data_IF_060491505761
#
_entry.id   IF_060491505761
#
_cell.length_a   1.000
_cell.length_b   1.000
_cell.length_c   1.000
_cell.angle_alpha   90.00
_cell.angle_beta   90.00
_cell.angle_gamma   90.00
#
_symmetry.space_group_name_H-M   'P 1'
#
loop_
_entity.id
_entity.type
_entity.pdbx_description
1 polymer ?
#
# COMPACT_ATOMS: atom_id res chain seq x y z
N UNK A 1 -15.64 -5.77 14.94
CA UNK A 1 -14.49 -6.06 15.32
C UNK A 1 -14.43 -7.37 15.87
N UNK A 2 -13.84 -8.42 15.32
CA UNK A 2 -14.47 -9.87 16.13
C UNK A 2 -12.98 -9.76 17.60
N UNK A 3 -13.73 -9.47 18.49
CA UNK A 3 -12.58 -9.61 19.77
C UNK A 3 -13.09 -11.28 20.20
N UNK A 4 -11.81 -12.00 19.79
CA UNK A 4 -11.30 -13.26 19.86
C UNK A 4 -10.69 -12.62 20.67
N UNK A 5 -11.37 -13.38 22.42
CA UNK A 5 -10.49 -13.65 23.64
C UNK A 5 -9.69 -14.64 23.77
N UNK A 6 -9.36 -15.35 22.60
CA UNK A 6 -9.12 -16.69 22.86
C UNK A 6 -7.70 -16.60 22.39
N UNK A 7 -6.51 -17.53 23.12
CA UNK A 7 -5.34 -17.05 22.69
C UNK A 7 -4.83 -18.65 22.09
N UNK A 8 -4.03 -18.27 20.73
CA UNK A 8 -3.66 -19.46 20.46
C UNK A 8 -1.56 -19.51 20.58
N UNK A 9 -1.26 -20.46 20.75
CA UNK A 9 0.12 -20.88 20.94
C UNK A 9 0.65 -22.17 19.79
N UNK A 10 1.76 -21.50 18.98
CA UNK A 10 2.29 -22.39 17.97
C UNK A 10 3.61 -22.74 18.45
N UNK A 11 4.57 -23.92 19.08
CA UNK A 11 5.77 -23.72 19.07
C UNK A 11 5.94 -24.57 17.71
N UNK A 12 7.21 -24.03 17.67
CA UNK A 12 8.08 -24.19 16.33
C UNK A 12 9.64 -23.64 16.58
N UNK A 13 10.78 -24.58 15.76
CA UNK A 13 12.47 -24.88 15.80
C UNK A 13 12.48 -23.26 15.04
N UNK A 14 11.44 -22.38 14.23
CA UNK A 14 12.14 -20.75 13.33
C UNK A 14 10.64 -20.40 13.15
N UNK A 15 10.72 -19.36 13.29
CA UNK A 15 9.99 -18.02 12.81
C UNK A 15 10.44 -17.15 11.71
N UNK A 16 9.16 -17.65 10.34
CA UNK A 16 9.57 -16.34 9.49
C UNK A 16 8.58 -15.13 9.11
N UNK A 17 8.77 -14.10 9.42
CA UNK A 17 8.12 -12.59 9.76
C UNK A 17 8.02 -11.99 8.70
N UNK A 18 7.03 -11.99 7.77
CA UNK A 18 6.80 -11.34 6.43
C UNK A 18 5.66 -10.04 6.75
N UNK A 19 5.75 -9.79 8.28
CA UNK A 19 5.04 -8.48 8.47
C UNK A 19 5.38 -7.32 7.49
N UNK A 20 4.37 -6.56 6.73
CA UNK A 20 4.65 -5.67 6.01
C UNK A 20 5.67 -4.32 6.70
N UNK A 21 6.38 -3.70 6.08
CA UNK A 21 7.25 -2.54 7.01
C UNK A 21 6.43 -1.72 7.79
N UNK A 22 4.97 -1.25 7.12
CA UNK A 22 4.00 -0.40 7.87
C UNK A 22 3.86 -0.92 9.02
N UNK A 23 3.55 -2.36 9.01
CA UNK A 23 3.25 -2.67 10.22
C UNK A 23 4.42 -2.84 11.82
N UNK A 24 5.30 -3.14 11.08
CA UNK A 24 7.10 -2.89 12.01
C UNK A 24 7.31 -1.86 12.39
N UNK A 25 6.46 -0.48 11.75
CA UNK A 25 6.69 0.81 12.25
C UNK A 25 5.60 1.29 13.23
N UNK A 26 4.95 0.80 13.36
CA UNK A 26 3.85 1.21 14.61
C UNK A 26 4.09 1.44 15.50
N UNK A 27 3.55 2.38 16.08
CA UNK A 27 3.97 3.12 17.91
C UNK A 27 2.57 3.36 18.54
N UNK A 28 1.81 2.41 19.08
CA UNK A 28 2.75 1.16 19.90
C UNK A 28 2.86 0.26 19.34
N UNK A 29 3.25 -0.93 19.34
CA UNK A 29 3.88 -1.93 18.41
C UNK A 29 2.76 -3.02 18.18
N UNK A 30 2.49 -3.42 16.89
CA UNK A 30 1.36 -4.51 16.94
C UNK A 30 1.75 -5.63 16.62
N UNK A 31 2.71 -6.46 16.88
CA UNK A 31 3.70 -7.45 17.62
C UNK A 31 4.69 -6.87 18.15
N UNK A 32 4.76 -7.78 19.32
CA UNK A 32 5.83 -7.62 20.78
C UNK A 32 6.48 -8.61 19.71
N UNK A 33 8.14 -8.31 20.25
CA UNK A 33 9.28 -9.39 20.21
C UNK A 33 9.78 -9.62 21.45
N UNK A 34 10.36 -11.11 21.68
CA UNK A 34 10.70 -11.11 23.27
C UNK A 34 11.99 -12.00 22.46
N UNK A 35 13.22 -11.64 23.02
CA UNK A 35 13.61 -10.69 23.35
C UNK A 35 13.62 -9.65 22.30
N UNK A 36 13.19 -8.37 22.34
CA UNK A 36 13.49 -7.05 21.24
C UNK A 36 14.50 -6.74 20.47
N UNK A 37 14.07 -6.41 19.11
CA UNK A 37 14.48 -6.54 18.34
C UNK A 37 15.72 -5.70 18.52
N UNK A 38 17.17 -6.06 17.69
CA UNK A 38 17.80 -5.33 18.44
C UNK A 38 18.08 -3.85 17.54
N UNK A 39 18.82 -3.06 18.03
CA UNK A 39 19.08 -1.41 17.62
C UNK A 39 19.23 -1.18 16.29
N UNK A 40 20.40 -2.42 15.53
CA UNK A 40 20.70 -1.90 13.94
C UNK A 40 19.25 -2.48 13.39
N UNK A 41 18.37 -3.16 13.53
CA UNK A 41 17.28 -3.42 13.27
C UNK A 41 16.13 -2.54 13.38
N UNK A 42 15.63 -2.13 14.62
CA UNK A 42 14.24 -1.42 14.60
C UNK A 42 15.18 -0.01 14.22
N UNK A 43 16.24 0.48 13.62
CA UNK A 43 16.86 1.93 13.32
C UNK A 43 16.75 1.54 11.93
N UNK A 44 16.91 0.64 11.35
CA UNK A 44 16.48 0.60 9.55
C UNK A 44 15.16 0.17 9.60
N UNK A 45 14.64 -0.06 10.37
CA UNK A 45 12.89 -0.29 10.12
C UNK A 45 12.14 1.17 10.34
N UNK A 46 12.83 2.58 10.69
CA UNK A 46 12.63 3.19 11.26
C UNK A 46 12.88 4.22 10.13
N UNK A 47 14.45 3.99 9.53
CA UNK A 47 14.88 5.37 8.68
C UNK A 47 14.62 4.50 7.25
N UNK A 48 13.98 3.47 6.64
CA UNK A 48 13.58 3.11 5.48
C UNK A 48 11.61 3.75 5.34
N UNK A 49 11.35 4.29 4.18
CA UNK A 49 10.16 4.81 3.64
C UNK A 49 8.87 3.76 4.01
N UNK A 50 8.21 4.11 3.96
CA UNK A 50 6.82 3.41 3.44
C UNK A 50 5.60 3.98 2.61
N UNK A 51 5.60 4.16 1.80
CA UNK A 51 4.47 4.85 0.69
C UNK A 51 3.38 4.66 0.92
N UNK A 52 2.99 5.23 0.11
CA UNK A 52 1.24 5.23 0.00
C UNK A 52 0.61 5.42 -1.72
N UNK A 53 0.29 4.71 -1.67
CA UNK A 53 -0.57 4.77 -3.41
C UNK A 53 -1.97 4.29 -3.12
N UNK A 54 -3.06 5.05 -3.25
CA UNK A 54 -4.37 4.45 -3.31
C UNK A 54 -4.88 4.20 -4.86
N UNK A 55 -6.04 3.20 -5.23
CA UNK A 55 -5.97 2.92 -6.48
C UNK A 55 -7.90 3.16 -6.30
N UNK A 56 -8.57 3.65 -7.56
CA UNK A 56 -10.02 3.60 -7.86
C UNK A 56 -10.52 3.19 -8.96
N UNK A 57 -11.01 1.89 -8.84
CA UNK A 57 -11.95 1.26 -9.58
C UNK A 57 -13.06 1.53 -9.75
N UNK A 58 -13.39 1.85 -11.45
CA UNK A 58 -15.30 2.14 -11.95
C UNK A 58 -14.83 0.90 -12.81
N UNK A 59 -16.00 -0.07 -12.42
CA UNK A 59 -16.72 -0.92 -14.24
C UNK A 59 -17.85 0.08 -14.47
N UNK A 60 -17.72 -0.17 -15.76
CA UNK A 60 -18.86 0.20 -16.70
C UNK A 60 -19.79 -0.20 -17.65
N UNK A 61 -20.56 -0.41 -18.03
CA UNK A 61 -21.50 -1.11 -19.15
C UNK A 61 -21.28 -0.71 -20.26
N UNK A 62 -20.48 -0.26 -20.85
CA UNK A 62 -19.49 0.08 -22.30
C UNK A 62 -18.41 0.73 -21.81
N UNK A 63 -17.18 0.83 -23.10
CA UNK A 63 -15.99 1.55 -23.44
C UNK A 63 -16.47 2.81 -23.55
N UNK A 64 -16.22 3.58 -23.45
CA UNK A 64 -16.61 5.53 -24.01
C UNK A 64 -14.96 6.07 -24.34
N UNK A 65 -13.97 5.44 -23.81
CA UNK A 65 -12.56 5.86 -24.41
C UNK A 65 -11.92 5.34 -25.33
N UNK A 66 -11.08 5.98 -25.85
CA UNK A 66 -10.20 4.96 -26.67
C UNK A 66 -9.44 3.44 -26.77
N UNK A 67 -10.29 2.66 -26.86
CA UNK A 67 -9.89 1.34 -26.69
C UNK A 67 -8.11 0.55 -26.83
N UNK A 68 -7.60 1.11 -28.02
CA UNK A 68 -6.26 1.18 -28.32
C UNK A 68 -4.89 1.79 -27.67
N UNK A 69 -5.44 2.57 -26.60
CA UNK A 69 -4.62 3.42 -25.25
C UNK A 69 -4.86 2.39 -23.96
N UNK A 70 -3.48 1.72 -23.04
CA UNK A 70 -3.76 1.55 -22.11
C UNK A 70 -3.26 2.42 -20.83
N UNK A 71 -3.43 3.56 -21.19
CA UNK A 71 -3.38 4.20 -19.77
C UNK A 71 -3.59 6.39 -20.93
N UNK A 72 -3.85 7.00 -19.69
CA UNK A 72 -3.67 8.24 -20.20
C UNK A 72 -4.35 9.45 -18.86
N UNK A 73 -3.60 10.34 -18.91
CA UNK A 73 -3.14 11.16 -17.93
C UNK A 73 -4.13 12.51 -17.91
N UNK A 74 -4.31 12.90 -16.63
CA UNK A 74 -4.82 14.32 -16.21
C UNK A 74 -3.63 15.09 -15.37
N UNK A 75 -4.20 16.26 -16.53
CA UNK A 75 -3.18 17.38 -15.94
C UNK A 75 -4.05 18.29 -14.91
N UNK A 76 -3.03 17.75 -13.70
CA UNK A 76 -3.93 18.72 -12.19
C UNK A 76 -3.72 20.08 -12.23
N UNK A 77 -4.91 20.54 -11.09
CA UNK A 77 -4.71 22.21 -11.71
C UNK A 77 -3.90 22.47 -10.54
N UNK A 78 -3.56 22.15 -9.75
CA UNK A 78 -2.72 22.75 -8.69
C UNK A 78 -1.47 21.80 -8.49
N UNK A 79 0.30 22.53 -8.09
CA UNK A 79 1.28 21.34 -7.48
C UNK A 79 0.41 20.12 -6.18
N UNK A 80 -0.47 20.95 -5.47
CA UNK A 80 -0.71 20.34 -4.51
C UNK A 80 -1.63 19.02 -4.68
N UNK A 81 -2.78 19.24 -5.58
CA UNK A 81 -3.37 18.50 -6.07
C UNK A 81 -3.18 17.42 -7.01
N UNK A 82 -1.27 17.62 -7.84
CA UNK A 82 -0.88 16.73 -8.40
C UNK A 82 -1.09 15.41 -8.86
N UNK A 83 -1.59 14.77 -7.24
CA UNK A 83 -1.52 13.02 -7.29
C UNK A 83 -2.89 12.42 -7.30
N UNK A 84 -3.64 13.62 -7.14
CA UNK A 84 -5.21 13.13 -7.46
C UNK A 84 -5.50 12.88 -8.42
N UNK A 85 -5.62 11.58 -8.98
CA UNK A 85 -6.58 11.27 -10.09
C UNK A 85 -5.57 11.70 -11.55
N UNK A 86 -4.59 11.64 -11.28
CA UNK A 86 -4.03 12.47 -12.28
C UNK A 86 -3.67 11.30 -13.54
N UNK A 87 -3.74 10.11 -13.54
CA UNK A 87 -3.49 8.69 -14.39
C UNK A 87 -4.86 7.38 -14.11
N UNK A 88 -5.50 7.67 -15.28
CA UNK A 88 -6.02 6.42 -15.64
C UNK A 88 -5.78 5.26 -16.73
N UNK A 89 -5.80 3.88 -16.00
CA UNK A 89 -5.61 2.48 -16.81
C UNK A 89 -6.60 1.94 -17.49
N UNK A 90 -6.14 1.41 -19.00
CA UNK A 90 -7.26 0.46 -19.40
C UNK A 90 -6.36 -1.01 -19.23
N UNK A 91 -6.74 -1.55 -18.13
CA UNK A 91 -5.67 -2.56 -18.85
C UNK A 91 -6.93 -4.36 -18.78
N UNK A 92 -8.00 -4.24 -18.91
CA UNK A 92 -8.97 -5.16 -18.31
C UNK A 92 -9.69 -5.62 -20.19
N UNK A 93 -9.94 -6.73 -20.42
CA UNK A 93 -10.86 -6.42 -21.30
C UNK A 93 -12.36 -6.04 -21.28
N UNK A 94 -12.75 -6.31 -19.77
CA UNK A 94 -14.46 -5.68 -19.26
C UNK A 94 -13.86 -4.09 -19.53
N UNK A 95 -14.85 -3.26 -19.59
CA UNK A 95 -14.92 -1.73 -19.28
C UNK A 95 -14.78 -1.58 -17.91
N UNK A 96 -13.81 -1.66 -17.43
CA UNK A 96 -12.92 -1.46 -16.03
C UNK A 96 -11.95 0.36 -16.51
N UNK A 97 -11.85 0.77 -16.17
CA UNK A 97 -10.95 1.95 -15.35
C UNK A 97 -10.66 2.22 -14.28
N UNK A 98 -8.68 2.34 -13.97
CA UNK A 98 -8.53 2.30 -13.03
C UNK A 98 -7.27 3.23 -12.51
N UNK A 99 -8.00 4.64 -11.38
CA UNK A 99 -7.27 5.59 -11.24
C UNK A 99 -6.19 5.51 -10.37
N UNK A 100 -5.63 6.59 -10.26
CA UNK A 100 -4.25 6.40 -9.57
C UNK A 100 -4.78 7.60 -8.59
N UNK A 101 -3.84 7.16 -7.08
CA UNK A 101 -4.08 8.67 -6.15
C UNK A 101 -2.90 7.98 -5.52
N UNK A 102 -1.75 9.46 -5.80
CA UNK A 102 -0.14 9.19 -5.25
C UNK A 102 0.31 10.49 -4.52
N UNK A 103 1.42 10.76 -3.98
CA UNK A 103 1.73 11.80 -3.04
C UNK A 103 1.21 12.20 -2.14
N UNK A 104 0.96 13.24 -1.76
CA UNK A 104 0.22 13.92 -0.72
C UNK A 104 -1.21 13.56 -0.86
N UNK A 105 -1.95 13.58 -1.85
CA UNK A 105 -3.21 13.48 -2.42
C UNK A 105 -3.89 11.62 -1.92
N UNK A 106 -3.18 10.83 -2.14
CA UNK A 106 -3.02 9.42 -1.20
C UNK A 106 -3.49 9.50 0.28
N UNK A 107 -2.89 10.18 1.18
CA UNK A 107 -3.01 10.24 2.46
C UNK A 107 -4.57 11.08 2.73
N UNK A 108 -4.58 12.52 2.01
CA UNK A 108 -5.56 13.19 2.15
C UNK A 108 -6.76 12.09 1.36
N UNK A 109 -6.94 11.89 0.92
CA UNK A 109 -8.45 11.08 0.12
C UNK A 109 -8.78 10.05 1.11
N UNK A 110 -8.25 9.28 1.84
CA UNK A 110 -8.58 8.40 2.42
C UNK A 110 -9.66 8.66 3.31
N UNK A 111 -9.61 10.33 4.01
CA UNK A 111 -10.45 11.29 4.58
C UNK A 111 -11.71 11.30 3.99
N UNK A 112 -11.90 11.09 3.00
CA UNK A 112 -12.89 11.44 1.86
C UNK A 112 -13.58 10.25 1.81
N UNK A 113 -15.18 10.55 1.33
CA UNK A 113 -15.94 9.19 1.17
C UNK A 113 -15.95 8.41 -0.28
N UNK A 114 -16.20 7.46 -0.65
CA UNK A 114 -15.78 6.70 -1.73
C UNK A 114 -16.71 7.59 -3.06
N UNK A 115 -18.02 8.19 -2.59
CA UNK A 115 -19.15 8.55 -3.49
C UNK A 115 -18.42 10.03 -3.94
N UNK A 116 -17.71 10.64 -3.04
CA UNK A 116 -17.09 11.78 -3.30
C UNK A 116 -15.87 11.53 -4.55
N UNK A 117 -15.17 10.40 -4.52
CA UNK A 117 -13.79 10.29 -4.58
C UNK A 117 -14.35 10.08 -6.35
N UNK A 118 -15.16 9.22 -6.02
CA UNK A 118 -15.93 8.82 -7.38
C UNK A 118 -16.48 9.63 -8.38
N UNK A 119 -17.42 10.58 -7.60
CA UNK A 119 -17.92 11.78 -8.42
C UNK A 119 -16.82 12.79 -8.77
N UNK A 120 -15.28 12.54 -8.04
CA UNK A 120 -14.55 13.66 -8.74
C UNK A 120 -13.93 13.16 -10.03
N UNK A 121 -13.62 11.39 -9.91
CA UNK A 121 -12.96 10.50 -11.30
C UNK A 121 -14.52 10.85 -12.34
N UNK A 122 -15.26 11.13 -11.93
CA UNK A 122 -16.41 10.93 -12.91
C UNK A 122 -16.30 12.70 -13.78
N UNK A 123 -16.06 13.86 -12.90
CA UNK A 123 -16.02 14.59 -13.14
C UNK A 123 -15.01 15.04 -14.03
N UNK A 124 -13.51 14.47 -14.13
CA UNK A 124 -12.40 14.86 -14.42
C UNK A 124 -12.79 13.81 -16.12
N UNK A 125 -13.51 12.62 -15.95
CA UNK A 125 -13.77 11.83 -17.25
C UNK A 125 -14.18 12.56 -18.13
N UNK A 126 -15.63 13.15 -17.49
CA UNK A 126 -16.62 14.01 -18.19
C UNK A 126 -15.59 14.97 -18.89
N UNK A 127 -15.02 15.94 -18.30
CA UNK A 127 -14.09 17.02 -19.50
C UNK A 127 -12.86 16.18 -20.18
N UNK A 128 -12.87 15.27 -20.29
CA UNK A 128 -12.15 14.56 -21.12
C UNK A 128 -12.51 13.95 -21.94
N UNK A 129 -13.63 13.31 -21.99
CA UNK A 129 -14.70 12.24 -23.25
C UNK A 129 -15.91 12.89 -23.53
N UNK A 130 -16.37 13.92 -22.39
CA UNK A 130 -17.59 14.85 -23.08
C UNK A 130 -18.77 14.45 -21.81
N UNK A 131 -19.75 15.17 -21.23
CA UNK A 131 -20.75 14.89 -20.45
C UNK A 131 -21.81 13.94 -20.49
N UNK A 132 -22.14 13.74 -21.91
CA UNK A 132 -23.30 12.51 -22.47
C UNK A 132 -22.50 10.94 -22.70
N UNK A 133 -20.83 11.45 -23.29
CA UNK A 133 -20.18 9.85 -23.03
C UNK A 133 -19.83 9.27 -21.61
N UNK A 134 -19.95 9.64 -20.95
CA UNK A 134 -19.28 8.97 -19.34
C UNK A 134 -21.05 8.90 -18.71
N UNK A 135 -20.78 7.14 -18.54
CA UNK A 135 -22.43 6.42 -18.52
C UNK A 135 -21.72 6.71 -16.82
N UNK A 136 -22.98 6.40 -15.58
CA UNK A 136 -22.46 6.10 -14.20
C UNK A 136 -21.50 4.45 -14.11
N UNK A 137 -20.58 4.72 -13.06
CA UNK A 137 -20.52 3.36 -13.11
C UNK A 137 -21.69 2.41 -11.92
N UNK A 138 -21.36 1.44 -12.62
CA UNK A 138 -22.02 -0.20 -12.39
C UNK A 138 -21.71 -0.81 -11.01
N UNK A 139 -20.04 -0.74 -10.76
CA UNK A 139 -19.69 -0.78 -9.27
C UNK A 139 -18.51 0.07 -9.04
N UNK A 140 -17.91 0.00 -7.65
CA UNK A 140 -16.48 1.24 -7.36
C UNK A 140 -15.94 0.56 -6.76
N UNK A 141 -14.62 0.49 -6.66
CA UNK A 141 -13.56 0.31 -5.25
C UNK A 141 -13.08 1.26 -4.92
N UNK A 142 -12.52 2.12 -3.80
CA UNK A 142 -11.34 2.58 -3.24
C UNK A 142 -10.56 1.93 -2.63
N UNK A 143 -9.42 1.73 -2.66
CA UNK A 143 -8.68 1.25 -1.94
C UNK A 143 -8.23 2.36 -0.69
N UNK A 144 -7.79 2.09 0.35
CA UNK A 144 -7.05 2.58 1.40
C UNK A 144 -6.38 1.97 2.25
N UNK A 145 -4.81 1.57 1.82
CA UNK A 145 -3.58 1.37 2.25
C UNK A 145 -3.45 1.96 3.18
N UNK A 146 -3.24 2.90 3.39
CA UNK A 146 -2.92 3.29 4.94
C UNK A 146 -3.56 3.14 6.24
N UNK A 147 -4.50 2.76 6.27
CA UNK A 147 -5.83 2.33 6.97
C UNK A 147 -5.73 1.53 7.17
N UNK A 148 -5.43 0.66 6.42
CA UNK A 148 -5.73 -1.17 6.45
C UNK A 148 -4.66 -1.12 7.86
N UNK A 149 -5.57 -2.39 8.77
CA UNK A 149 -4.48 -2.20 9.92
C UNK A 149 -3.49 -3.20 9.65
N UNK A 150 -3.38 -4.23 8.72
CA UNK A 150 -2.08 -5.60 8.05
C UNK A 150 -1.73 -4.66 7.43
N UNK A 151 -1.22 -3.95 6.51
CA UNK A 151 -0.53 -2.96 5.60
C UNK A 151 0.31 -2.08 6.22
N UNK A 152 -0.99 -1.03 6.72
CA UNK A 152 -0.10 0.49 6.98
C UNK A 152 0.67 1.44 6.42
N UNK A 153 -0.10 1.19 4.78
CA UNK A 153 1.01 1.72 3.79
C UNK A 153 0.61 1.03 2.37
N UNK A 154 1.87 1.47 1.33
CA UNK A 154 1.86 0.36 0.14
C UNK A 154 2.60 0.04 -0.19
N UNK A 155 4.25 0.22 -0.42
CA UNK A 155 5.27 -0.16 -0.60
C UNK A 155 6.31 0.98 0.00
N UNK A 156 7.86 -0.07 0.49
CA UNK A 156 9.14 0.68 0.88
C UNK A 156 9.70 1.77 -0.34
N UNK A 157 10.35 2.68 0.27
CA UNK A 157 10.64 3.67 -0.51
C UNK A 157 12.50 4.24 0.27
N UNK A 158 13.25 4.27 -0.05
CA UNK A 158 14.39 4.82 0.46
C UNK A 158 14.64 6.33 0.74
N UNK A 159 13.92 6.44 2.03
CA UNK A 159 13.56 7.36 2.48
C UNK A 159 15.08 8.48 2.67
N UNK A 160 15.12 9.80 2.75
CA UNK A 160 16.29 10.87 2.80
C UNK A 160 16.61 9.96 4.21
N UNK A 161 18.48 10.13 4.41
CA UNK A 161 18.59 9.86 5.47
C UNK A 161 18.80 8.32 5.35
N UNK A 162 17.84 7.53 4.75
CA UNK A 162 18.35 5.87 4.21
C UNK A 162 19.26 5.59 3.13
N UNK A 163 19.36 3.68 3.35
CA UNK A 163 20.15 3.52 2.01
C UNK A 163 19.55 2.36 1.25
N UNK A 164 19.98 1.81 0.45
CA UNK A 164 19.78 0.37 -0.16
C UNK A 164 20.37 -0.71 0.53
N UNK A 165 21.10 -0.64 1.81
CA UNK A 165 21.78 -1.53 2.61
C UNK A 165 20.64 -1.45 3.72
N UNK A 166 19.77 -0.88 4.22
CA UNK A 166 18.70 -1.37 4.93
C UNK A 166 17.92 -2.60 4.70
N UNK A 167 17.58 -2.34 3.09
CA UNK A 167 16.97 -3.88 3.03
C UNK A 167 18.08 -4.89 3.43
N UNK A 168 18.77 -5.12 3.37
CA UNK A 168 19.93 -6.19 3.60
C UNK A 168 19.51 -6.44 4.90
N UNK A 169 19.81 -4.90 6.09
CA UNK A 169 20.04 -5.18 7.44
C UNK A 169 18.48 -5.68 7.46
N UNK A 170 17.17 -5.40 6.67
CA UNK A 170 16.21 -5.83 7.29
C UNK A 170 16.00 -7.62 7.17
N UNK A 171 16.69 -8.14 5.87
CA UNK A 171 16.51 -9.73 5.87
C UNK A 171 17.68 -10.21 6.54
N UNK A 172 18.52 -9.79 7.60
CA UNK A 172 19.93 -10.57 7.84
C UNK A 172 18.51 -11.08 9.28
N UNK A 173 18.85 -12.41 9.31
CA UNK A 173 17.61 -13.22 10.37
C UNK A 173 18.68 -12.31 11.86
N UNK A 174 17.66 -13.19 13.17
CA UNK A 174 18.08 -12.57 14.43
C UNK A 174 18.64 -14.19 15.16
N UNK A 175 19.36 -14.40 15.11
CA UNK A 175 20.71 -15.72 16.22
C UNK A 175 20.12 -15.25 17.16
N UNK A 176 19.43 -15.55 18.40
CA UNK A 176 19.74 -15.61 19.75
C UNK A 176 21.23 -15.46 20.23
N UNK A 177 22.07 -15.00 21.00
CA UNK A 177 23.25 -15.00 21.62
C UNK A 177 23.57 -16.36 21.40
N UNK A 178 24.90 -16.89 22.50
CA UNK A 178 26.11 -17.80 22.11
C UNK A 178 24.86 -19.18 22.08
N UNK A 179 24.83 -19.85 20.74
CA UNK A 179 24.16 -21.16 20.66
C UNK A 179 23.85 -22.07 21.73
N UNK A 180 23.10 -21.93 22.13
CA UNK A 180 22.00 -23.21 22.69
C UNK A 180 21.64 -24.35 21.71
N UNK A 181 21.67 -25.31 21.74
CA UNK A 181 21.35 -25.99 20.65
C UNK A 181 19.76 -26.47 20.55
N UNK A 182 19.00 -25.70 20.06
CA UNK A 182 17.72 -26.11 19.89
C UNK A 182 16.63 -24.65 20.33
N UNK A 183 17.38 -23.42 20.24
CA UNK A 183 16.81 -21.92 20.66
C UNK A 183 15.97 -21.33 19.03
N UNK A 184 14.97 -21.42 18.73
CA UNK A 184 14.44 -20.97 18.29
C UNK A 184 15.08 -19.51 17.00
N UNK A 185 14.90 -19.84 15.65
CA UNK A 185 15.48 -18.62 14.96
C UNK A 185 14.12 -17.82 14.16
N UNK A 186 14.46 -16.69 14.23
CA UNK A 186 13.22 -15.54 13.61
C UNK A 186 14.36 -14.88 13.00
N UNK A 187 13.48 -15.16 11.64
CA UNK A 187 14.00 -14.06 10.37
C UNK A 187 12.83 -13.75 10.15
N UNK A 188 13.24 -12.27 9.58
CA UNK A 188 12.20 -11.00 9.21
C UNK A 188 12.46 -10.46 7.55
N UNK A 189 12.04 -11.07 6.96
CA UNK A 189 12.07 -10.44 5.62
C UNK A 189 10.84 -9.66 5.01
N UNK A 190 11.29 -8.20 4.86
CA UNK A 190 10.51 -6.97 4.34
C UNK A 190 9.76 -7.85 3.48
N UNK A 191 8.19 -7.96 2.87
CA UNK A 191 7.94 -7.75 1.18
C UNK A 191 8.44 -6.78 0.45
N UNK A 192 9.90 -7.23 -0.42
CA UNK A 192 9.66 -6.80 -1.26
C UNK A 192 8.72 -6.67 -2.36
N UNK A 193 8.47 -5.61 -3.16
CA UNK A 193 7.83 -5.50 -4.48
C UNK A 193 6.85 -6.70 -5.32
N UNK A 194 5.81 -6.95 -4.84
CA UNK A 194 5.29 -8.24 -5.48
C UNK A 194 5.38 -8.26 -7.61
N UNK A 195 5.94 -6.97 -7.53
CA UNK A 195 5.82 -6.53 -9.15
C UNK A 195 7.26 -6.59 -9.55
N UNK A 196 7.92 -7.50 -9.59
CA UNK A 196 9.56 -7.58 -10.21
C UNK A 196 8.92 -9.27 -11.17
#
# INVERSE_FOLDING_TARGET
TRSTSQTFIYKCDAVLCTLPLGVLKQQPPAVQFVPPLPEWKTSAVQRMGFGNLNKVVLCFDRVFWDPSVNLFGHVGSTTASRGELFLFWNLYKAPILLALVAGEAAGIMENISDDVIVGRCLAILKGIFGSSAVPQPKETVVSRWRADPWARGSYSYVAAGSSGNDYDLMAQPITPGPSIPGAPQILVIPSSDPFR
#
